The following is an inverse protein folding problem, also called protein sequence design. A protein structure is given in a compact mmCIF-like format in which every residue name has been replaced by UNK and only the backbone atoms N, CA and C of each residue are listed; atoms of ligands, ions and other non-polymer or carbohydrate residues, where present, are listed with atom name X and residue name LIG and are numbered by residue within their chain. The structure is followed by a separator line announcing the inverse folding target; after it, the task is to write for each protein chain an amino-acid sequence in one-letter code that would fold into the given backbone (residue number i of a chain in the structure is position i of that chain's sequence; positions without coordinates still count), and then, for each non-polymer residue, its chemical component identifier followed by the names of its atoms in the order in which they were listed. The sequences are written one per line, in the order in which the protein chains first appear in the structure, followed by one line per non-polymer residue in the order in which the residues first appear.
data_IF_338118932025
#
_entry.id   IF_338118932025
#
_cell.length_a   1.000
_cell.length_b   1.000
_cell.length_c   1.000
_cell.angle_alpha   90.00
_cell.angle_beta   90.00
_cell.angle_gamma   90.00
#
_symmetry.space_group_name_H-M   'P 1'
#
loop_
_entity.id
_entity.type
_entity.pdbx_description
1 polymer ?
#
# COMPACT_ATOMS: atom_id res chain seq x y z
N UNK A 1 25.94 -14.28 44.94
CA UNK A 1 25.42 -13.88 43.98
C UNK A 1 25.67 -14.48 43.04
N UNK A 2 24.51 -15.24 42.13
CA UNK A 2 24.54 -16.30 40.95
C UNK A 2 25.36 -16.18 39.77
N UNK A 3 26.25 -17.03 39.37
CA UNK A 3 26.70 -16.54 37.90
C UNK A 3 25.67 -16.53 36.70
N UNK A 4 24.86 -18.07 36.98
CA UNK A 4 24.06 -18.48 35.89
C UNK A 4 22.47 -17.15 36.18
N UNK A 5 22.39 -16.57 37.52
CA UNK A 5 21.10 -15.79 37.65
C UNK A 5 21.19 -14.37 36.82
N UNK A 6 22.91 -13.83 36.38
CA UNK A 6 23.24 -12.67 35.90
C UNK A 6 23.18 -12.63 34.82
N UNK A 7 23.82 -13.95 34.11
CA UNK A 7 24.01 -14.10 32.55
C UNK A 7 22.48 -14.38 32.30
N UNK A 8 21.67 -14.84 32.49
CA UNK A 8 20.55 -15.29 32.05
C UNK A 8 19.41 -13.67 32.02
N UNK A 9 19.78 -12.69 32.77
CA UNK A 9 19.19 -11.04 33.15
C UNK A 9 19.87 -10.67 31.90
N UNK A 10 21.12 -10.28 31.78
CA UNK A 10 21.76 -10.25 30.45
C UNK A 10 21.36 -10.25 29.02
N UNK A 11 21.01 -11.94 28.80
CA UNK A 11 20.26 -12.62 28.25
C UNK A 11 18.51 -11.41 27.86
N UNK A 12 17.96 -11.87 28.53
CA UNK A 12 16.71 -11.17 28.29
C UNK A 12 16.45 -9.91 28.17
N UNK A 13 17.76 -8.87 28.62
CA UNK A 13 17.80 -7.55 28.31
C UNK A 13 18.07 -7.66 26.80
N UNK A 14 19.32 -8.25 26.26
CA UNK A 14 19.48 -8.48 24.92
C UNK A 14 18.86 -8.61 23.89
N UNK A 15 17.66 -9.44 24.30
CA UNK A 15 16.31 -9.96 23.65
C UNK A 15 15.40 -9.22 23.47
N UNK A 16 15.18 -8.18 24.66
CA UNK A 16 13.85 -7.39 25.18
C UNK A 16 14.30 -5.56 24.01
N UNK A 17 16.00 -5.30 24.24
CA UNK A 17 16.16 -4.62 23.36
C UNK A 17 16.22 -4.79 21.59
N UNK A 18 16.82 -6.16 21.09
CA UNK A 18 16.42 -6.54 20.32
C UNK A 18 14.52 -6.64 19.50
N UNK A 19 14.10 -6.54 20.80
CA UNK A 19 12.50 -6.62 20.35
C UNK A 19 12.25 -5.46 20.05
N UNK A 20 12.78 -3.88 21.11
CA UNK A 20 12.37 -2.90 20.63
C UNK A 20 12.62 -1.99 19.68
N UNK A 21 14.27 -2.88 19.18
CA UNK A 21 14.75 -2.41 17.97
C UNK A 21 13.92 -2.72 16.80
N UNK A 22 13.30 -3.89 16.61
CA UNK A 22 12.05 -4.59 15.99
C UNK A 22 11.31 -3.79 15.78
N UNK A 23 10.42 -3.62 16.88
CA UNK A 23 9.56 -3.01 17.20
C UNK A 23 9.18 -1.52 16.62
N UNK A 24 10.18 -0.74 17.07
CA UNK A 24 10.53 0.79 16.11
C UNK A 24 10.75 0.50 14.91
N UNK A 25 11.23 -0.26 14.38
CA UNK A 25 11.41 -0.60 13.05
C UNK A 25 9.66 -1.44 12.47
N UNK A 26 9.04 -1.92 13.20
CA UNK A 26 7.55 -1.52 12.57
C UNK A 26 7.21 -0.55 11.60
N UNK A 27 6.86 -0.73 10.88
CA UNK A 27 6.49 0.37 9.66
C UNK A 27 5.86 1.14 10.18
N UNK A 28 4.40 0.93 10.60
CA UNK A 28 3.38 2.44 11.43
C UNK A 28 4.19 2.67 12.85
N UNK A 29 5.32 2.12 13.19
CA UNK A 29 6.20 3.36 14.26
C UNK A 29 7.17 4.32 14.09
N UNK A 30 7.48 3.53 12.42
CA UNK A 30 8.34 5.07 11.97
C UNK A 30 7.77 6.28 11.71
N UNK A 31 6.41 6.45 11.70
CA UNK A 31 5.37 7.53 11.50
C UNK A 31 4.87 8.25 12.59
N UNK A 32 4.67 9.51 12.83
CA UNK A 32 4.55 10.01 14.18
C UNK A 32 2.79 10.52 14.24
N UNK A 33 2.40 10.13 12.86
CA UNK A 33 0.77 10.36 12.21
C UNK A 33 0.35 9.64 11.41
N UNK A 34 -0.77 9.23 11.22
CA UNK A 34 -1.62 8.02 10.21
C UNK A 34 -1.33 8.28 8.85
N UNK A 35 -1.32 10.23 8.71
CA UNK A 35 -1.14 10.64 7.38
C UNK A 35 -0.10 10.54 6.89
N UNK A 36 1.15 11.13 7.68
CA UNK A 36 2.47 10.22 7.02
C UNK A 36 2.48 9.05 6.55
N UNK A 37 1.56 8.11 7.46
CA UNK A 37 2.04 6.50 7.00
C UNK A 37 1.13 6.25 5.56
N UNK A 38 -0.02 7.13 5.58
CA UNK A 38 -1.01 6.51 4.27
C UNK A 38 -0.23 6.94 3.31
N UNK A 39 0.47 8.31 3.33
CA UNK A 39 1.22 9.14 2.12
C UNK A 39 2.36 8.15 1.73
N UNK A 40 2.86 7.80 2.91
CA UNK A 40 4.19 7.06 2.38
C UNK A 40 3.65 6.04 1.50
N UNK A 41 2.68 5.35 2.31
CA UNK A 41 2.28 3.18 1.45
C UNK A 41 1.54 3.88 0.55
N UNK A 42 1.09 4.78 0.10
CA UNK A 42 0.48 5.58 -1.32
C UNK A 42 1.51 5.40 -2.06
N UNK A 43 2.21 6.30 -1.93
CA UNK A 43 3.73 6.59 -3.25
C UNK A 43 4.33 5.54 -3.22
N UNK A 44 4.55 4.49 -2.62
CA UNK A 44 5.02 3.43 -2.86
C UNK A 44 4.30 2.36 -3.78
N UNK A 45 3.16 1.87 -3.09
CA UNK A 45 2.08 1.89 -4.05
C UNK A 45 1.54 2.31 -5.43
N UNK A 46 2.16 2.97 -5.71
CA UNK A 46 2.54 4.41 -6.91
C UNK A 46 3.10 3.85 -7.93
N UNK A 47 4.61 3.81 -7.11
CA UNK A 47 5.71 3.37 -7.55
C UNK A 47 5.96 1.67 -7.71
N UNK A 48 5.53 1.01 -7.34
CA UNK A 48 5.20 -0.51 -7.69
C UNK A 48 4.37 -0.66 -8.79
N UNK A 49 3.58 0.50 -9.58
CA UNK A 49 2.72 0.13 -10.85
C UNK A 49 1.46 0.12 -10.48
N UNK A 50 1.36 -0.49 -9.53
CA UNK A 50 -0.22 -1.26 -8.93
C UNK A 50 -1.09 -0.43 -9.81
N UNK A 51 -1.16 1.05 -9.25
CA UNK A 51 -2.23 1.56 -9.77
C UNK A 51 -2.19 2.40 -11.20
N UNK A 52 -1.17 1.96 -12.16
CA UNK A 52 -0.84 2.17 -13.47
C UNK A 52 -2.62 2.02 -13.72
N UNK A 53 -2.61 2.57 -14.97
CA UNK A 53 -4.30 2.64 -15.76
C UNK A 53 -3.97 1.05 -16.70
N UNK A 54 -4.86 0.06 -16.36
CA UNK A 54 -4.70 -0.80 -17.63
C UNK A 54 -5.07 -0.22 -18.75
N UNK A 55 -3.71 -0.24 -19.84
CA UNK A 55 -3.79 0.57 -20.86
C UNK A 55 -4.38 -0.09 -22.08
N UNK A 56 -5.25 -0.81 -21.75
CA UNK A 56 -6.83 -1.00 -22.80
C UNK A 56 -7.55 0.33 -22.85
N UNK A 57 -7.69 -0.17 -24.46
CA UNK A 57 -8.41 1.16 -25.31
C UNK A 57 -9.79 0.67 -25.40
N UNK A 58 -9.93 -0.51 -25.02
CA UNK A 58 -11.40 -1.14 -24.92
C UNK A 58 -12.63 -0.38 -24.55
N UNK A 59 -12.45 0.22 -23.09
CA UNK A 59 -13.59 1.19 -22.61
C UNK A 59 -13.76 2.16 -23.58
N UNK A 60 -12.88 2.96 -24.01
CA UNK A 60 -12.67 3.55 -25.21
C UNK A 60 -13.58 3.75 -26.65
N UNK A 61 -13.21 2.43 -27.05
CA UNK A 61 -13.57 1.63 -28.45
C UNK A 61 -15.33 1.43 -28.13
N UNK A 62 -15.41 0.91 -26.44
CA UNK A 62 -16.87 0.41 -26.12
C UNK A 62 -17.77 1.86 -26.22
N UNK A 63 -17.31 2.75 -25.55
CA UNK A 63 -17.90 4.25 -24.86
C UNK A 63 -18.04 5.28 -26.57
N UNK A 64 -17.03 4.75 -27.80
CA UNK A 64 -17.66 5.41 -29.15
C UNK A 64 -18.75 4.40 -30.26
N UNK A 65 -18.68 2.96 -30.07
CA UNK A 65 -19.00 1.77 -30.65
C UNK A 65 -20.94 2.72 -29.89
N UNK A 66 -21.07 2.63 -28.83
CA UNK A 66 -22.54 2.78 -28.28
C UNK A 66 -22.93 4.44 -28.55
N UNK A 67 -21.86 5.44 -28.41
CA UNK A 67 -21.95 6.79 -28.91
C UNK A 67 -22.74 6.12 -30.44
N UNK A 68 -21.90 5.71 -30.88
CA UNK A 68 -22.95 5.72 -32.56
C UNK A 68 -24.03 4.83 -32.92
N UNK A 69 -23.97 3.71 -31.90
CA UNK A 69 -25.27 2.73 -32.26
C UNK A 69 -26.77 4.17 -31.46
N UNK A 70 -26.47 4.59 -30.13
CA UNK A 70 -27.40 5.32 -29.91
C UNK A 70 -27.96 6.83 -31.32
N UNK A 71 -26.75 7.62 -31.80
CA UNK A 71 -26.90 8.85 -32.84
C UNK A 71 -27.47 8.02 -34.08
N UNK A 72 -27.15 6.66 -34.10
CA UNK A 72 -27.85 5.95 -35.74
C UNK A 72 -29.08 5.65 -35.00
N UNK A 73 -29.36 5.43 -34.22
CA UNK A 73 -31.16 4.77 -33.59
C UNK A 73 -32.38 6.32 -33.79
N UNK A 74 -31.35 7.12 -32.87
CA UNK A 74 -31.91 7.90 -33.30
C UNK A 74 -32.34 8.66 -34.86
N UNK A 75 -31.09 8.88 -35.58
CA UNK A 75 -31.22 9.21 -36.69
C UNK A 75 -32.47 8.14 -37.62
N UNK A 76 -32.34 7.34 -37.04
CA UNK A 76 -33.32 6.10 -38.24
C UNK A 76 -34.70 6.12 -37.53
N UNK A 77 -35.12 6.71 -35.98
CA UNK A 77 -36.59 6.69 -35.41
C UNK A 77 -36.77 8.37 -35.91
N UNK A 78 -36.44 9.44 -36.26
CA UNK A 78 -36.80 10.35 -36.11
C UNK A 78 -36.82 10.97 -37.73
#
# INVERSE_FOLDING_TARGET
MDPIRRRNAQAALMSLEAAAVSARGGFACMFSTSDEYETALISERRAQGRYGRPGSRWPMLMLIGCGLMVVGTVLLLN
#
